data_IF_358388424723
#
_entry.id   IF_358388424723
#
_cell.length_a   1.000
_cell.length_b   1.000
_cell.length_c   1.000
_cell.angle_alpha   90.00
_cell.angle_beta   90.00
_cell.angle_gamma   90.00
#
_symmetry.space_group_name_H-M   'P 1'
#
loop_
_entity.id
_entity.type
_entity.pdbx_description
1 polymer ?
#
# COMPACT_ATOMS: atom_id res chain seq x y z
N UNK A 1 -10.00 50.78 -18.31
CA UNK A 1 -9.28 49.52 -18.66
C UNK A 1 -8.96 49.15 -17.42
N UNK A 2 -10.02 48.31 -16.92
CA UNK A 2 -9.67 47.63 -15.75
C UNK A 2 -8.72 46.16 -15.69
N UNK A 3 -7.89 46.49 -15.10
CA UNK A 3 -6.69 45.51 -15.42
C UNK A 3 -7.17 44.45 -14.18
N UNK A 4 -7.62 43.26 -14.64
CA UNK A 4 -7.72 42.09 -14.11
C UNK A 4 -6.16 41.23 -13.51
N UNK A 5 -5.79 41.42 -12.13
CA UNK A 5 -5.02 40.52 -11.17
C UNK A 5 -5.70 39.48 -11.78
N UNK A 6 -4.57 38.71 -13.05
CA UNK A 6 -4.64 37.27 -12.84
C UNK A 6 -3.25 36.98 -11.51
N UNK A 7 -4.03 36.78 -10.41
CA UNK A 7 -3.58 36.12 -9.11
C UNK A 7 -2.63 34.85 -9.96
N UNK A 8 -1.84 34.64 -9.84
CA UNK A 8 -1.27 33.88 -10.45
C UNK A 8 -0.75 32.76 -9.29
N UNK A 9 -1.55 31.82 -9.53
CA UNK A 9 -1.55 30.90 -7.64
C UNK A 9 -0.22 30.15 -8.03
N UNK A 10 0.78 30.86 -7.27
CA UNK A 10 2.48 30.45 -7.46
C UNK A 10 2.34 28.73 -6.48
N UNK A 11 2.67 28.18 -7.34
CA UNK A 11 3.27 26.60 -6.55
C UNK A 11 4.24 27.06 -5.36
N UNK A 12 3.04 27.13 -4.02
CA UNK A 12 3.99 27.23 -2.84
C UNK A 12 4.40 25.95 -2.51
N UNK A 13 5.86 25.22 -2.66
CA UNK A 13 6.93 24.43 -2.63
C UNK A 13 6.54 24.19 -1.02
N UNK A 14 6.91 25.39 -0.12
CA UNK A 14 6.95 25.18 1.05
C UNK A 14 6.16 24.75 2.48
N UNK A 15 4.94 25.19 1.06
CA UNK A 15 3.90 24.75 2.53
C UNK A 15 3.59 23.17 1.88
N UNK A 16 3.83 22.68 0.89
CA UNK A 16 3.32 21.57 0.39
C UNK A 16 4.92 20.60 1.16
N UNK A 17 6.30 21.03 1.03
CA UNK A 17 6.87 20.29 1.93
C UNK A 17 6.80 19.91 3.31
N UNK A 18 6.27 21.34 3.96
CA UNK A 18 6.16 20.95 5.58
C UNK A 18 4.88 20.40 5.68
N UNK A 19 3.74 20.43 5.28
CA UNK A 19 2.79 19.26 5.17
C UNK A 19 3.27 17.56 5.20
N UNK A 20 4.08 17.62 3.46
CA UNK A 20 4.51 15.96 3.10
C UNK A 20 5.65 16.25 4.45
N UNK A 21 6.15 16.59 4.98
CA UNK A 21 7.18 16.39 5.98
C UNK A 21 6.56 16.34 7.37
N UNK A 22 6.04 16.69 8.19
CA UNK A 22 4.89 16.93 9.42
C UNK A 22 4.39 15.39 9.38
N UNK A 23 3.22 15.06 8.48
CA UNK A 23 2.31 14.51 8.06
C UNK A 23 3.33 13.02 8.01
N UNK A 24 4.36 12.78 7.20
CA UNK A 24 5.17 11.71 6.91
C UNK A 24 6.20 11.17 7.51
N UNK A 25 6.75 11.91 8.69
CA UNK A 25 7.61 11.44 9.61
C UNK A 25 6.30 10.65 10.68
N UNK A 26 5.42 11.49 11.16
CA UNK A 26 4.67 10.87 12.25
C UNK A 26 3.59 9.32 11.64
N UNK A 27 3.45 9.26 10.39
CA UNK A 27 3.32 8.43 9.55
C UNK A 27 4.14 7.14 9.09
N UNK A 28 5.18 7.68 9.38
CA UNK A 28 6.68 6.67 8.84
C UNK A 28 6.84 6.37 10.45
N UNK A 29 7.43 6.66 11.73
CA UNK A 29 7.22 6.06 12.95
C UNK A 29 5.87 5.55 13.11
N UNK A 30 4.53 5.37 13.26
CA UNK A 30 3.56 4.69 13.05
C UNK A 30 3.57 3.55 12.20
N UNK A 31 4.17 3.63 11.31
CA UNK A 31 4.58 2.25 10.12
C UNK A 31 5.76 1.38 10.96
N UNK A 32 6.95 1.84 11.74
CA UNK A 32 7.66 1.06 12.48
C UNK A 32 6.65 0.17 13.15
N UNK A 33 6.17 0.67 14.19
CA UNK A 33 4.98 0.13 15.19
C UNK A 33 4.02 -1.21 14.75
N UNK A 34 3.72 -0.51 13.29
CA UNK A 34 2.90 -1.53 12.52
C UNK A 34 3.83 -2.69 11.57
N UNK A 35 4.80 -2.51 11.24
CA UNK A 35 6.00 -3.53 11.14
C UNK A 35 6.40 -4.48 12.50
N UNK A 36 6.52 -3.98 13.71
CA UNK A 36 6.97 -5.34 14.97
C UNK A 36 5.83 -6.03 14.96
N UNK A 37 4.57 -4.99 14.64
CA UNK A 37 3.19 -6.01 14.80
C UNK A 37 2.36 -6.48 14.40
N UNK A 38 1.85 -6.33 13.08
CA UNK A 38 0.93 -6.69 12.16
C UNK A 38 2.16 -7.55 11.03
N UNK A 39 3.04 -7.79 11.08
CA UNK A 39 3.92 -8.47 9.97
C UNK A 39 3.85 -9.92 10.19
N UNK A 40 3.26 -10.34 11.06
CA UNK A 40 2.91 -12.00 11.04
C UNK A 40 1.55 -12.05 10.64
N UNK A 41 0.43 -11.08 9.94
CA UNK A 41 -0.50 -11.39 9.22
C UNK A 41 -0.22 -10.75 7.94
N UNK A 42 1.02 -9.81 7.28
CA UNK A 42 0.84 -9.67 6.42
C UNK A 42 1.99 -10.46 5.51
N UNK A 43 2.75 -11.58 6.95
CA UNK A 43 4.11 -13.40 5.76
C UNK A 43 2.67 -14.06 5.70
N UNK A 44 1.79 -14.18 6.40
CA UNK A 44 0.37 -15.42 5.92
C UNK A 44 -0.15 -14.81 5.18
N UNK A 45 -0.51 -13.51 4.70
CA UNK A 45 -0.95 -12.83 3.36
C UNK A 45 -0.17 -12.94 2.35
N UNK A 46 0.47 -12.35 2.34
CA UNK A 46 2.06 -13.01 0.74
C UNK A 46 2.15 -14.39 0.90
N UNK A 47 1.91 -15.16 1.85
CA UNK A 47 2.06 -16.70 1.67
C UNK A 47 1.00 -17.01 0.66
N UNK A 48 0.14 -17.12 1.34
CA UNK A 48 -1.67 -17.14 0.84
C UNK A 48 -1.63 -16.54 -0.80
N UNK A 49 -1.02 -15.34 -1.39
CA UNK A 49 -1.54 -14.90 -2.50
C UNK A 49 -0.46 -15.83 -3.52
N UNK A 50 1.33 -16.42 -2.87
CA UNK A 50 1.63 -17.37 -3.88
C UNK A 50 1.41 -18.99 -3.83
N UNK A 51 0.53 -19.27 -2.56
CA UNK A 51 -0.02 -20.88 -2.46
C UNK A 51 -1.37 -20.91 -2.84
N UNK A 52 -1.91 -19.93 -2.16
CA UNK A 52 -3.49 -20.22 -2.43
C UNK A 52 -4.07 -21.05 -1.13
N UNK A 53 -3.65 -20.80 0.07
CA UNK A 53 -3.76 -21.44 1.33
C UNK A 53 -4.74 -20.53 2.11
N UNK A 54 -5.46 -21.21 2.60
CA UNK A 54 -6.56 -20.89 4.10
C UNK A 54 -5.73 -20.08 4.53
N UNK A 55 -6.38 -19.17 5.82
CA UNK A 55 -5.68 -18.28 6.58
C UNK A 55 -4.91 -19.33 7.83
N UNK A 56 -6.03 -20.16 8.58
CA UNK A 56 -5.51 -21.41 9.33
C UNK A 56 -4.37 -22.26 8.80
N UNK A 57 -4.54 -22.69 7.35
CA UNK A 57 -3.29 -23.38 6.98
C UNK A 57 -1.86 -21.96 6.58
N UNK A 58 -2.01 -20.94 5.97
CA UNK A 58 -0.80 -20.41 6.14
C UNK A 58 -0.08 -20.58 7.28
N UNK A 59 -1.17 -20.48 8.55
CA UNK A 59 -0.06 -19.81 9.78
C UNK A 59 -0.05 -20.88 10.28
N UNK A 60 -0.40 -22.50 10.31
CA UNK A 60 -0.02 -23.55 10.71
C UNK A 60 1.48 -23.84 9.56
N UNK A 61 1.16 -23.93 8.67
CA UNK A 61 2.73 -24.16 7.87
C UNK A 61 3.99 -23.16 8.23
N UNK A 62 3.24 -21.68 8.83
CA UNK A 62 4.84 -21.07 8.88
C UNK A 62 5.10 -21.16 10.09
N UNK A 63 4.49 -21.54 10.84
CA UNK A 63 4.47 -21.92 12.50
C UNK A 63 5.48 -23.49 12.45
N UNK A 64 4.96 -23.97 11.79
CA UNK A 64 5.74 -25.97 11.58
C UNK A 64 7.29 -25.31 11.05
N UNK A 65 7.01 -24.03 10.05
CA UNK A 65 8.48 -24.44 9.26
C UNK A 65 9.63 -23.59 9.68
N UNK A 66 9.44 -22.55 10.80
CA UNK A 66 10.09 -21.49 12.00
C UNK A 66 9.86 -21.12 13.47
N UNK A 67 8.25 -21.47 13.38
CA UNK A 67 7.38 -20.90 14.68
C UNK A 67 7.49 -19.64 14.42
N UNK A 68 7.39 -19.04 15.12
CA UNK A 68 7.13 -17.52 15.59
C UNK A 68 8.12 -16.53 15.13
N UNK A 69 9.39 -17.13 14.98
CA UNK A 69 10.96 -16.08 13.60
C UNK A 69 10.24 -16.35 12.72
N UNK A 70 9.57 -17.59 12.14
CA UNK A 70 8.89 -17.25 10.48
C UNK A 70 8.78 -16.79 10.23
N UNK A 71 7.34 -15.84 10.87
CA UNK A 71 6.65 -14.66 10.57
C UNK A 71 7.42 -13.61 10.64
N UNK A 72 8.78 -13.21 11.12
CA UNK A 72 9.44 -12.13 10.84
C UNK A 72 10.33 -11.97 9.75
N UNK A 73 10.45 -13.17 9.22
CA UNK A 73 11.60 -13.30 8.22
C UNK A 73 11.40 -12.27 7.01
N UNK A 74 12.09 -11.74 6.79
CA UNK A 74 12.38 -10.28 6.09
C UNK A 74 11.58 -8.80 6.63
N UNK A 75 11.87 -8.91 8.03
CA UNK A 75 11.88 -8.23 8.78
C UNK A 75 12.77 -6.26 8.74
N UNK A 76 13.72 -6.91 8.47
CA UNK A 76 15.29 -6.11 7.81
C UNK A 76 14.12 -4.65 6.52
N UNK A 77 14.62 -5.49 5.09
CA UNK A 77 13.60 -4.69 4.45
C UNK A 77 12.15 -4.16 4.92
N UNK A 78 11.43 -4.76 5.56
CA UNK A 78 10.19 -4.50 5.85
C UNK A 78 10.40 -2.69 6.67
N UNK A 79 11.50 -3.08 8.15
CA UNK A 79 11.73 -1.49 8.34
C UNK A 79 11.94 -0.37 7.54
N UNK A 80 12.90 -0.94 6.42
CA UNK A 80 13.24 -0.20 5.71
C UNK A 80 11.97 0.55 4.26
N UNK A 81 11.14 -0.63 4.00
CA UNK A 81 10.30 -0.38 3.18
C UNK A 81 9.11 0.58 3.09
N UNK A 82 8.28 -0.05 4.49
CA UNK A 82 7.07 0.33 5.32
C UNK A 82 6.84 1.98 5.13
N UNK A 83 8.34 2.51 6.10
CA UNK A 83 8.23 3.66 6.63
C UNK A 83 8.30 4.55 5.16
N UNK A 84 9.29 4.31 4.42
CA UNK A 84 9.66 5.12 3.39
C UNK A 84 8.71 4.99 2.29
N UNK A 85 7.56 3.62 2.21
CA UNK A 85 6.52 3.84 1.67
C UNK A 85 5.39 4.90 2.26
N UNK A 86 5.38 4.75 3.17
CA UNK A 86 4.25 5.54 4.32
C UNK A 86 4.70 7.30 4.09
N UNK A 87 5.99 7.98 3.87
CA UNK A 87 6.28 8.69 4.08
C UNK A 87 6.29 9.41 2.45
N UNK A 88 6.24 8.44 1.33
CA UNK A 88 6.34 8.57 -0.05
C UNK A 88 5.14 8.76 -0.15
N UNK A 89 4.27 7.95 0.19
CA UNK A 89 2.43 8.26 -0.81
C UNK A 89 2.50 9.42 0.02
N UNK A 90 2.00 9.70 1.42
CA UNK A 90 1.89 11.63 1.88
C UNK A 90 2.33 12.33 0.70
N UNK A 91 3.58 12.02 0.80
CA UNK A 91 4.51 13.47 0.08
C UNK A 91 4.03 13.57 -1.76
N UNK A 92 3.66 12.14 -2.46
CA UNK A 92 3.50 12.15 -3.90
C UNK A 92 2.01 12.54 -3.88
N UNK A 93 1.25 12.44 -2.79
CA UNK A 93 -0.03 12.84 -2.40
C UNK A 93 -0.34 14.22 -2.73
N UNK A 94 0.78 14.96 -1.28
CA UNK A 94 0.24 17.08 -1.05
C UNK A 94 1.18 17.47 -2.44
N UNK A 95 2.48 16.71 -2.87
CA UNK A 95 3.08 17.53 -4.18
C UNK A 95 2.27 17.28 -5.31
N UNK A 96 1.51 16.23 -5.82
CA UNK A 96 0.56 16.16 -6.60
C UNK A 96 -0.60 17.25 -6.40
N UNK A 97 -1.44 16.84 -5.43
CA UNK A 97 -2.65 17.94 -5.23
C UNK A 97 -1.92 19.48 -5.33
N UNK A 98 -0.83 19.31 -4.46
CA UNK A 98 -0.48 21.04 -4.44
C UNK A 98 -0.16 21.81 -6.50
N UNK A 99 0.50 20.88 -7.21
CA UNK A 99 0.83 20.88 -8.52
C UNK A 99 -0.63 21.16 -8.98
N UNK A 100 -1.25 20.47 -8.82
CA UNK A 100 -2.66 20.69 -9.89
C UNK A 100 -4.20 21.87 -9.47
N UNK A 101 -3.26 21.94 -8.23
CA UNK A 101 -4.03 23.17 -7.54
C UNK A 101 -3.50 24.33 -8.09
N UNK A 102 -2.62 24.58 -8.18
CA UNK A 102 -1.10 25.70 -8.96
C UNK A 102 -1.48 26.43 -9.88
N UNK A 103 -2.01 25.53 -10.81
CA UNK A 103 -2.26 25.63 -12.52
C UNK A 103 -3.26 26.01 -12.43
N UNK A 104 -3.63 27.03 -13.81
CA UNK A 104 -4.80 27.73 -13.90
C UNK A 104 -5.81 27.02 -14.30
N UNK A 105 -5.14 25.85 -15.24
CA UNK A 105 -5.91 24.96 -16.28
C UNK A 105 -6.06 23.54 -15.14
N UNK A 106 -5.60 23.30 -14.30
CA UNK A 106 -6.15 21.96 -13.36
C UNK A 106 -6.59 22.55 -12.37
N UNK A 107 -6.79 23.59 -11.77
CA UNK A 107 -7.01 24.21 -10.52
C UNK A 107 -8.86 23.78 -10.46
N UNK A 108 -9.80 23.89 -11.34
CA UNK A 108 -10.99 23.74 -11.35
C UNK A 108 -11.62 22.24 -12.01
N UNK A 109 -10.37 21.32 -11.63
CA UNK A 109 -10.82 19.81 -11.80
C UNK A 109 -11.37 19.25 -10.88
N UNK A 110 -12.39 18.32 -11.11
CA UNK A 110 -13.20 17.62 -10.11
C UNK A 110 -11.59 16.91 -9.03
N UNK A 111 -12.23 16.67 -8.14
CA UNK A 111 -11.16 16.52 -7.07
C UNK A 111 -10.70 14.58 -7.60
N UNK A 112 -11.40 13.68 -8.24
CA UNK A 112 -11.58 12.88 -8.79
C UNK A 112 -10.71 12.85 -10.04
N UNK A 113 -10.53 13.87 -10.85
CA UNK A 113 -9.68 13.95 -11.65
C UNK A 113 -7.94 14.09 -11.39
N UNK A 114 -8.06 14.76 -10.28
CA UNK A 114 -6.69 15.37 -9.73
C UNK A 114 -5.82 13.96 -8.43
N UNK A 115 -6.94 13.32 -8.67
CA UNK A 115 -6.69 11.85 -7.35
C UNK A 115 -6.25 10.95 -8.51
N UNK A 116 -5.88 11.10 -10.06
CA UNK A 116 -5.33 10.15 -10.96
C UNK A 116 -3.92 10.46 -10.83
N UNK A 117 -3.48 12.27 -11.24
CA UNK A 117 -2.45 12.71 -10.95
C UNK A 117 -1.12 12.07 -9.52
N UNK A 118 -1.70 12.05 -8.58
CA UNK A 118 -1.61 11.53 -6.94
C UNK A 118 -1.19 9.65 -7.56
N UNK A 119 -2.50 9.57 -7.85
CA UNK A 119 -2.20 7.69 -7.84
C UNK A 119 -0.80 7.40 -9.06
N UNK A 120 -0.58 8.47 -9.61
CA UNK A 120 0.52 8.62 -11.17
C UNK A 120 1.90 8.03 -10.15
N UNK A 121 1.93 9.31 -9.32
CA UNK A 121 3.03 9.91 -8.68
C UNK A 121 3.47 8.95 -7.68
N UNK A 122 2.51 8.05 -7.28
CA UNK A 122 2.56 7.37 -5.45
C UNK A 122 2.64 6.15 -6.65
N UNK A 123 2.40 5.70 -7.82
CA UNK A 123 2.49 4.84 -8.16
C UNK A 123 4.13 4.69 -8.95
N UNK A 124 4.38 5.50 -9.25
CA UNK A 124 6.18 6.03 -9.89
C UNK A 124 7.07 6.23 -8.34
N UNK A 125 6.58 6.39 -7.21
CA UNK A 125 7.44 6.62 -6.15
C UNK A 125 7.60 4.43 -5.85
N UNK A 126 6.52 4.22 -5.66
CA UNK A 126 6.61 2.53 -5.25
C UNK A 126 7.59 1.78 -6.07
N UNK A 127 7.76 2.13 -7.86
CA UNK A 127 8.86 1.47 -8.54
C UNK A 127 10.05 1.74 -7.97
N UNK A 128 10.73 2.71 -7.34
CA UNK A 128 11.78 2.83 -6.55
C UNK A 128 11.84 2.00 -5.74
N UNK A 129 11.00 1.60 -4.91
CA UNK A 129 10.96 0.94 -3.99
C UNK A 129 10.83 -0.75 -4.07
N UNK A 130 10.39 -0.70 -4.88
CA UNK A 130 10.68 -2.46 -5.68
C UNK A 130 11.86 -3.32 -5.34
N UNK A 131 13.30 -2.85 -5.28
CA UNK A 131 13.84 -4.33 -4.90
C UNK A 131 13.84 -4.48 -3.12
N UNK A 132 13.33 -3.58 -2.70
CA UNK A 132 13.39 -4.11 -1.19
C UNK A 132 11.91 -4.66 -0.78
N UNK A 133 10.96 -4.06 -1.91
CA UNK A 133 9.54 -4.81 -1.69
C UNK A 133 9.63 -6.61 -2.18
N UNK A 134 10.61 -6.45 -3.11
CA UNK A 134 10.99 -7.98 -3.80
C UNK A 134 11.93 -8.69 -2.72
N UNK A 135 12.70 -8.41 -1.72
CA UNK A 135 13.57 -8.90 -1.13
C UNK A 135 12.69 -9.53 0.20
N UNK A 136 11.81 -8.37 0.76
CA UNK A 136 11.02 -8.56 1.63
C UNK A 136 10.01 -9.43 1.55
N UNK A 137 9.03 -9.20 0.44
CA UNK A 137 8.21 -10.64 -0.21
C UNK A 137 8.38 -12.10 -0.28
N UNK A 138 9.54 -11.87 -0.97
CA UNK A 138 10.63 -13.10 -1.14
C UNK A 138 10.57 -13.54 0.15
N UNK A 139 11.64 -12.95 1.12
CA UNK A 139 12.10 -13.36 2.45
C UNK A 139 10.31 -13.92 3.26
N UNK A 140 9.58 -13.20 2.96
CA UNK A 140 8.14 -13.53 4.00
C UNK A 140 7.68 -14.75 3.26
N UNK A 141 7.65 -14.74 2.45
CA UNK A 141 6.83 -16.22 1.50
C UNK A 141 7.91 -17.40 1.29
N UNK A 142 9.02 -17.50 0.92
CA UNK A 142 9.91 -18.29 0.73
C UNK A 142 10.73 -18.72 2.24
N UNK A 143 10.68 -18.07 3.15
CA UNK A 143 11.58 -18.20 4.37
C UNK A 143 12.58 -18.30 4.36
N UNK A 144 13.91 -19.09 4.63
CA UNK A 144 15.21 -18.85 5.06
C UNK A 144 15.71 -19.02 3.11
N UNK A 145 15.19 -19.65 2.62
CA UNK A 145 15.45 -19.89 1.19
C UNK A 145 15.33 -18.42 0.36
N UNK A 146 14.67 -17.34 0.32
CA UNK A 146 14.61 -16.78 0.16
C UNK A 146 15.71 -15.93 -0.78
N UNK A 147 17.00 -15.39 -0.06
CA UNK A 147 17.60 -14.70 -0.22
C UNK A 147 18.85 -15.71 -1.25
N UNK A 148 18.62 -17.14 -1.21
CA UNK A 148 18.99 -17.73 -2.27
C UNK A 148 18.50 -17.80 -3.64
N UNK A 149 17.33 -18.07 -3.61
CA UNK A 149 16.09 -17.56 -4.68
C UNK A 149 16.47 -16.08 -5.75
N UNK A 150 16.60 -15.32 -4.41
CA UNK A 150 16.90 -14.39 -5.11
C UNK A 150 18.41 -13.80 -6.04
N UNK A 151 19.06 -14.71 -5.04
CA UNK A 151 21.02 -14.69 -5.65
C UNK A 151 20.88 -15.24 -7.02
N UNK A 152 20.06 -16.75 -6.97
CA UNK A 152 20.22 -17.56 -8.57
C UNK A 152 19.47 -16.89 -9.54
N UNK A 153 18.60 -16.19 -9.18
CA UNK A 153 17.58 -15.22 -10.28
C UNK A 153 18.59 -13.76 -10.39
N UNK A 154 19.33 -13.20 -9.66
CA UNK A 154 20.22 -11.79 -10.30
C UNK A 154 21.00 -12.58 -11.32
N UNK A 155 21.87 -13.93 -10.74
CA UNK A 155 22.88 -14.85 -11.63
C UNK A 155 22.16 -14.58 -12.62
N UNK A 156 20.71 -15.46 -12.93
CA UNK A 156 20.66 -16.36 -14.12
C UNK A 156 19.93 -15.23 -15.27
N UNK A 157 19.04 -13.71 -14.72
CA UNK A 157 18.20 -12.91 -15.05
C UNK A 157 18.89 -11.52 -15.23
N UNK A 158 19.82 -10.85 -14.15
CA UNK A 158 20.42 -10.26 -13.68
C UNK A 158 19.93 -9.54 -12.94
N UNK A 159 20.28 -8.35 -12.33
CA UNK A 159 19.48 -7.12 -11.38
C UNK A 159 18.11 -6.83 -11.56
N UNK A 160 17.81 -6.69 -13.07
CA UNK A 160 16.09 -5.92 -13.09
C UNK A 160 15.22 -7.23 -12.61
N UNK A 161 15.26 -8.46 -12.44
CA UNK A 161 14.97 -9.65 -11.72
C UNK A 161 14.26 -8.98 -10.21
N UNK A 162 14.78 -7.88 -9.73
CA UNK A 162 14.34 -7.37 -8.25
C UNK A 162 13.34 -6.39 -8.67
N UNK A 163 12.75 -5.81 -9.95
CA UNK A 163 11.13 -5.20 -10.03
C UNK A 163 10.51 -6.25 -10.89
N UNK A 164 10.57 -7.57 -10.64
CA UNK A 164 9.49 -8.56 -11.54
C UNK A 164 8.43 -8.37 -10.80
N UNK A 165 6.94 -7.84 -11.30
CA UNK A 165 5.87 -7.43 -10.60
C UNK A 165 5.75 -6.04 -10.49
N UNK A 166 6.72 -5.33 -10.40
CA UNK A 166 6.13 -3.24 -10.25
C UNK A 166 5.33 -2.73 -10.92
N UNK A 167 5.14 -2.99 -12.19
CA UNK A 167 4.25 -3.37 -12.93
C UNK A 167 2.81 -3.37 -12.69
N UNK A 168 2.99 -4.72 -11.79
CA UNK A 168 1.12 -5.21 -11.46
C UNK A 168 1.17 -4.49 -10.00
N UNK A 169 2.70 -3.98 -9.38
CA UNK A 169 2.36 -3.35 -8.12
C UNK A 169 1.83 -1.82 -8.60
N UNK A 170 2.44 -1.21 -9.27
CA UNK A 170 2.39 0.14 -9.82
C UNK A 170 0.39 -0.13 -9.91
N UNK A 171 0.64 -0.96 -11.76
CA UNK A 171 -1.32 -1.01 -11.17
C UNK A 171 -2.52 -1.31 -10.63
N UNK A 172 -1.93 -2.10 -9.33
CA UNK A 172 -2.25 -2.45 -7.83
C UNK A 172 -2.85 -1.43 -7.10
N UNK A 173 -1.90 -0.56 -7.54
CA UNK A 173 -1.76 1.01 -6.42
C UNK A 173 -2.59 1.83 -6.91
N UNK A 174 -2.42 1.65 -8.64
CA UNK A 174 -3.35 2.82 -9.27
C UNK A 174 -5.16 2.50 -8.97
N UNK A 175 -5.57 1.15 -9.39
CA UNK A 175 -6.60 0.43 -9.69
C UNK A 175 -6.82 0.43 -8.00
N UNK A 176 -6.19 0.32 -7.14
CA UNK A 176 -6.51 0.46 -5.67
C UNK A 176 -6.87 1.74 -5.27
N UNK A 177 -6.25 2.70 -5.55
CA UNK A 177 -6.28 4.23 -4.89
C UNK A 177 -7.43 5.14 -5.10
N UNK A 178 -7.58 4.95 -6.37
CA UNK A 178 -8.61 5.77 -6.98
C UNK A 178 -10.24 5.51 -6.49
N UNK A 179 -10.73 3.80 -6.12
CA UNK A 179 -11.71 3.64 -5.96
C UNK A 179 -12.02 3.86 -4.63
N UNK A 180 -10.61 3.46 -3.21
CA UNK A 180 -10.73 4.53 -2.30
C UNK A 180 -11.11 5.54 -2.03
N UNK A 181 -10.66 6.26 -3.31
CA UNK A 181 -11.03 8.12 -2.31
C UNK A 181 -12.31 8.06 -3.10
N UNK A 182 -13.10 7.28 -4.38
CA UNK A 182 -14.26 7.62 -4.93
C UNK A 182 -15.23 7.20 -3.58
N UNK A 183 -15.17 5.58 -2.97
CA UNK A 183 -15.96 4.98 -2.01
C UNK A 183 -15.77 6.09 -0.50
N UNK A 184 -14.62 7.09 -0.27
CA UNK A 184 -14.09 7.64 0.62
C UNK A 184 -15.40 9.14 0.53
N UNK A 185 -14.96 9.55 -0.46
CA UNK A 185 -15.48 11.05 -0.68
C UNK A 185 -17.29 10.41 -0.83
N UNK A 186 -17.98 9.67 -1.50
CA UNK A 186 -19.56 9.33 -2.05
C UNK A 186 -19.99 9.30 -0.56
N UNK A 187 -19.14 7.65 0.99
CA UNK A 187 -19.62 7.87 1.90
C UNK A 187 -19.51 9.12 2.71
N UNK A 188 -18.80 9.81 2.03
CA UNK A 188 -18.87 11.29 3.14
C UNK A 188 -19.04 12.51 3.14
N UNK A 189 -20.26 12.09 2.09
CA UNK A 189 -21.34 13.53 1.35
C UNK A 189 -22.85 12.36 1.79
N UNK A 190 -23.14 11.57 1.42
CA UNK A 190 -24.19 10.47 2.03
C UNK A 190 -24.51 10.01 3.73
N UNK A 191 -23.51 10.00 4.24
CA UNK A 191 -23.22 9.95 5.63
C UNK A 191 -24.02 11.27 6.12
N UNK A 192 -24.85 11.29 7.16
CA UNK A 192 -24.85 12.36 8.21
C UNK A 192 -23.87 12.85 9.08
N UNK A 193 -23.64 14.24 9.17
CA UNK A 193 -22.72 14.32 9.93
C UNK A 193 -23.15 14.19 10.97
N UNK A 194 -21.59 14.23 12.23
CA UNK A 194 -22.56 14.13 13.47
C UNK A 194 -22.01 15.07 14.79
N UNK A 195 -22.94 14.98 15.82
CA UNK A 195 -22.18 16.04 16.65
C UNK A 195 -21.49 15.91 17.62
N UNK A 196 -21.13 14.46 17.96
CA UNK A 196 -20.32 14.71 19.28
C UNK A 196 -19.07 13.42 18.54
N UNK A 197 -17.95 14.10 19.04
CA UNK A 197 -16.17 13.47 18.92
C UNK A 197 -16.31 12.08 18.72
N UNK A 198 -17.00 11.16 19.78
CA UNK A 198 -16.92 9.46 19.04
C UNK A 198 -17.86 9.02 18.24
N UNK A 199 -18.67 9.77 17.67
CA UNK A 199 -19.89 9.85 16.37
C UNK A 199 -19.44 10.03 15.46
N UNK A 200 -18.42 11.28 15.42
CA UNK A 200 -17.58 11.54 14.36
C UNK A 200 -16.53 10.75 14.04
N UNK A 201 -15.66 10.27 15.35
CA UNK A 201 -14.71 9.26 15.16
C UNK A 201 -14.80 8.02 14.45
N UNK A 202 -16.23 7.62 14.73
CA UNK A 202 -17.30 6.09 14.50
C UNK A 202 -16.96 6.34 13.12
N UNK A 203 -18.15 7.46 12.61
CA UNK A 203 -18.40 7.39 10.91
C UNK A 203 -16.57 7.95 10.10
N UNK A 204 -15.50 8.38 10.75
CA UNK A 204 -14.70 8.13 9.75
C UNK A 204 -14.53 6.77 9.77
N UNK A 205 -14.44 6.02 10.68
CA UNK A 205 -13.59 5.06 10.64
C UNK A 205 -14.47 3.82 10.04
N UNK A 206 -15.80 3.89 9.77
CA UNK A 206 -16.67 3.25 8.81
C UNK A 206 -16.29 3.54 7.69
N UNK A 207 -16.37 4.77 7.23
CA UNK A 207 -16.03 4.93 5.91
C UNK A 207 -14.75 4.75 4.91
N UNK A 208 -13.93 4.93 6.26
CA UNK A 208 -12.19 4.42 5.86
C UNK A 208 -12.38 2.90 5.70
N UNK A 209 -12.67 2.50 6.56
CA UNK A 209 -12.89 0.68 6.59
C UNK A 209 -13.61 0.25 5.03
N UNK A 210 -14.88 0.56 5.08
CA UNK A 210 -15.34 0.66 3.75
C UNK A 210 -15.20 0.90 2.51
N UNK A 211 -13.96 2.26 2.15
CA UNK A 211 -13.20 2.59 1.10
C UNK A 211 -11.79 1.37 1.24
N UNK A 212 -11.73 1.09 2.28
CA UNK A 212 -10.53 0.02 2.51
C UNK A 212 -10.43 -1.34 1.85
N UNK A 213 -12.11 -1.87 2.27
CA UNK A 213 -12.65 -3.05 1.74
C UNK A 213 -12.66 -2.91 0.23
N UNK A 214 -13.20 -1.32 -0.31
CA UNK A 214 -13.77 -1.77 -1.67
C UNK A 214 -12.48 -2.07 -2.51
N UNK A 215 -11.43 -1.04 -2.19
CA UNK A 215 -10.27 -0.81 -3.11
C UNK A 215 -8.96 -2.11 -2.49
N UNK A 216 -9.11 -2.62 -1.53
CA UNK A 216 -8.55 -4.19 -1.20
C UNK A 216 -9.43 -5.79 -2.39
N UNK A 217 -10.52 -5.21 -2.56
CA UNK A 217 -11.25 -6.33 -3.40
C UNK A 217 -10.63 -6.32 -4.76
N UNK A 218 -10.97 -4.70 -5.22
CA UNK A 218 -10.87 -4.79 -6.81
C UNK A 218 -9.32 -4.66 -7.29
N UNK A 219 -8.40 -4.33 -6.04
CA UNK A 219 -7.14 -4.52 -6.49
C UNK A 219 -6.66 -5.71 -6.29
N UNK A 220 -7.42 -7.07 -5.73
CA UNK A 220 -6.51 -8.32 -4.76
C UNK A 220 -5.69 -8.71 -6.55
N UNK A 221 -6.91 -8.80 -7.12
CA UNK A 221 -5.84 -10.04 -8.33
C UNK A 221 -4.55 -9.75 -8.92
N UNK A 222 -4.65 -7.87 -9.45
CA UNK A 222 -3.19 -7.23 -9.49
C UNK A 222 -2.06 -8.05 -8.60
N UNK A 223 -2.80 -7.91 -6.93
CA UNK A 223 -1.36 -8.40 -6.19
C UNK A 223 -1.08 -9.40 -6.04
N UNK A 224 -1.97 -10.29 -6.07
CA UNK A 224 -2.01 -12.45 -6.47
C UNK A 224 -0.92 -12.53 -7.31
N UNK A 225 -1.10 -12.02 -8.49
CA UNK A 225 -0.42 -12.06 -10.11
C UNK A 225 1.05 -11.30 -9.71
N UNK A 226 0.66 -9.83 -9.47
CA UNK A 226 2.21 -9.47 -8.71
C UNK A 226 3.13 -9.81 -7.82
N UNK A 227 2.53 -10.86 -6.77
CA UNK A 227 3.28 -11.64 -5.32
C UNK A 227 3.41 -12.91 -6.10
N UNK A 228 2.84 -13.62 -7.31
CA UNK A 228 2.97 -15.45 -7.38
C UNK A 228 4.45 -14.60 -8.23
N UNK A 229 4.55 -13.99 -9.31
CA UNK A 229 5.55 -13.33 -10.22
C UNK A 229 6.54 -13.02 -9.31
N UNK A 230 6.77 -12.21 -8.66
CA UNK A 230 7.74 -11.30 -7.61
C UNK A 230 8.58 -12.78 -6.86
N UNK A 231 8.13 -13.41 -6.36
CA UNK A 231 8.47 -14.36 -5.12
C UNK A 231 8.59 -16.10 -5.88
N UNK A 232 8.34 -16.04 -7.12
CA UNK A 232 8.59 -17.67 -8.20
C UNK A 232 10.24 -17.56 -8.12
N UNK A 233 10.81 -18.87 -7.84
CA UNK A 233 11.73 -19.00 -7.89
C UNK A 233 12.58 -19.06 -9.73
N UNK A 234 11.56 -19.11 -10.33
CA UNK A 234 11.65 -18.93 -12.03
C UNK A 234 10.76 -18.03 -11.92
N UNK A 235 11.54 -17.55 -13.57
CA UNK A 235 11.13 -16.14 -14.16
C UNK A 235 9.63 -16.30 -14.41
N UNK A 236 8.36 -15.88 -14.47
CA UNK A 236 7.25 -15.96 -15.18
C UNK A 236 6.46 -15.01 -15.74
N UNK A 237 5.95 -14.79 -16.58
CA UNK A 237 5.28 -14.37 -17.21
C UNK A 237 3.59 -13.66 -16.14
N UNK A 238 2.83 -11.92 -16.27
CA UNK A 238 1.94 -12.08 -16.07
C UNK A 238 0.89 -13.34 -15.98
N UNK A 239 0.90 -13.32 -17.54
CA UNK A 239 -0.02 -14.58 -18.03
C UNK A 239 0.21 -15.78 -17.48
N UNK A 240 1.69 -16.29 -17.37
CA UNK A 240 2.02 -17.51 -16.88
C UNK A 240 1.46 -17.23 -15.67
N UNK A 241 1.93 -16.38 -14.77
CA UNK A 241 1.60 -16.35 -13.16
C UNK A 241 -0.45 -16.70 -13.31
N UNK A 242 -1.37 -15.96 -14.06
CA UNK A 242 -2.68 -15.91 -13.96
C UNK A 242 -2.83 -17.44 -14.43
N UNK A 243 -2.22 -17.85 -15.18
CA UNK A 243 -2.72 -19.55 -15.40
C UNK A 243 -2.47 -20.40 -14.50
N UNK A 244 -1.33 -19.99 -14.13
CA UNK A 244 -1.00 -20.95 -12.96
C UNK A 244 -1.68 -20.89 -11.82
N UNK A 245 -2.50 -19.74 -11.32
CA UNK A 245 -3.23 -19.55 -10.15
C UNK A 245 -4.92 -19.87 -10.93
N UNK A 246 -5.53 -19.82 -12.12
CA UNK A 246 -6.30 -20.18 -12.31
C UNK A 246 -6.32 -21.71 -12.55
N UNK A 247 -5.68 -22.26 -13.20
CA UNK A 247 -5.35 -23.64 -13.08
C UNK A 247 -4.99 -24.63 -11.92
N UNK A 248 -4.52 -23.98 -10.50
CA UNK A 248 -4.86 -24.56 -9.76
C UNK A 248 -5.92 -24.17 -8.50
N UNK A 249 -6.76 -22.84 -8.73
CA UNK A 249 -7.58 -22.48 -7.54
C UNK A 249 -9.20 -22.23 -8.37
N UNK A 250 -9.17 -21.99 -9.89
CA UNK A 250 -9.99 -21.11 -10.55
C UNK A 250 -9.90 -19.90 -10.56
N UNK A 251 -10.89 -19.58 -11.49
CA UNK A 251 -11.20 -17.72 -11.29
C UNK A 251 -10.53 -17.27 -10.17
N UNK A 252 -11.96 -17.60 -9.27
CA UNK A 252 -11.79 -17.26 -8.24
C UNK A 252 -10.68 -16.91 -6.98
N UNK A 253 -9.61 -17.90 -7.26
CA UNK A 253 -8.29 -17.92 -6.82
C UNK A 253 -7.51 -16.06 -7.22
N UNK A 254 -7.71 -15.87 -8.39
CA UNK A 254 -7.29 -13.99 -8.54
C UNK A 254 -7.71 -13.63 -7.74
N UNK A 255 -9.03 -13.97 -7.18
CA UNK A 255 -9.88 -12.35 -6.61
C UNK A 255 -9.53 -12.66 -5.26
N UNK A 256 -10.13 -14.42 -4.92
CA UNK A 256 -9.87 -14.42 -3.31
C UNK A 256 -8.89 -14.44 -2.04
N UNK A 257 -7.72 -15.10 -3.10
CA UNK A 257 -6.67 -15.42 -2.47
C UNK A 257 -5.74 -14.28 -1.28
N UNK A 258 -5.84 -14.94 0.07
CA UNK A 258 -5.44 -13.76 1.23
C UNK A 258 -6.05 -12.60 1.29
N UNK A 259 -7.52 -12.06 0.58
CA UNK A 259 -7.99 -11.19 0.97
C UNK A 259 -9.21 -10.86 2.29
N UNK A 260 -9.43 -12.14 2.56
CA UNK A 260 -9.88 -12.25 4.43
C UNK A 260 -8.80 -11.72 4.58
N UNK A 261 -7.96 -12.24 4.92
CA UNK A 261 -6.34 -11.77 5.96
C UNK A 261 -5.92 -10.50 5.29
N UNK A 262 -6.32 -10.02 4.56
CA UNK A 262 -5.58 -8.29 4.13
C UNK A 262 -6.88 -7.61 4.62
N UNK A 263 -7.96 -7.83 4.28
CA UNK A 263 -9.04 -7.11 4.94
C UNK A 263 -8.72 -6.94 6.59
N UNK A 264 -9.23 -8.05 7.61
CA UNK A 264 -8.69 -7.78 8.68
C UNK A 264 -6.90 -7.21 8.85
N UNK A 265 -6.17 -7.25 8.12
CA UNK A 265 -4.49 -6.57 8.60
C UNK A 265 -4.81 -5.21 8.26
N UNK A 266 -5.69 -4.72 7.24
CA UNK A 266 -5.62 -3.38 7.10
C UNK A 266 -6.75 -2.64 7.78
N UNK A 267 -7.70 -3.30 8.30
CA UNK A 267 -8.49 -2.75 9.51
C UNK A 267 -7.33 -2.97 10.91
N UNK A 268 -7.39 -3.59 11.00
CA UNK A 268 -6.13 -3.56 12.31
C UNK A 268 -5.11 -2.40 12.36
N UNK A 269 -4.15 -2.33 10.89
CA UNK A 269 -3.65 -1.35 11.13
C UNK A 269 -4.15 0.29 10.56
N UNK A 270 -5.60 0.16 10.27
CA UNK A 270 -6.10 1.63 10.00
C UNK A 270 -6.51 2.04 12.24
N UNK A 271 -6.61 1.22 12.21
CA UNK A 271 -7.06 1.18 14.00
C UNK A 271 -5.63 1.48 14.49
N UNK A 272 -4.32 0.94 14.53
CA UNK A 272 -3.36 1.63 15.35
C UNK A 272 -2.88 2.78 14.43
N UNK A 273 -2.96 2.83 13.02
CA UNK A 273 -2.28 4.32 12.32
C UNK A 273 -2.75 5.50 13.06
N UNK A 274 -4.33 5.10 13.05
CA UNK A 274 -4.99 6.46 14.24
C UNK A 274 -4.53 6.93 15.46
N UNK A 275 -4.41 5.86 16.18
CA UNK A 275 -3.79 6.14 17.72
C UNK A 275 -2.35 6.61 17.45
N UNK A 276 -1.67 5.71 16.95
CA UNK A 276 -0.03 6.04 17.12
C UNK A 276 0.12 7.23 15.98
N UNK A 277 -0.12 7.65 14.74
CA UNK A 277 -0.24 8.97 14.31
C UNK A 277 -0.37 10.14 15.21
N UNK A 278 -1.28 10.02 15.96
CA UNK A 278 -2.40 11.50 16.89
C UNK A 278 -0.93 11.07 17.41
N UNK A 279 -0.64 10.13 18.68
CA UNK A 279 0.42 10.20 19.35
C UNK A 279 1.54 10.87 19.08
N UNK A 280 2.01 10.73 18.31
CA UNK A 280 3.45 10.74 17.63
C UNK A 280 3.48 12.46 16.81
N UNK A 281 2.19 12.53 16.57
CA UNK A 281 2.16 14.40 16.11
C UNK A 281 2.38 15.21 17.15
N UNK A 282 1.47 14.65 18.46
CA UNK A 282 1.12 15.15 19.53
C UNK A 282 2.51 15.54 20.27
N UNK A 283 3.76 14.26 20.20
CA UNK A 283 4.79 14.36 20.86
C UNK A 283 5.86 15.35 19.56
N UNK A 284 5.40 15.95 18.60
CA UNK A 284 6.10 16.37 17.73
C UNK A 284 5.91 17.59 17.92
N UNK A 285 4.53 17.93 18.28
CA UNK A 285 4.34 19.27 17.92
C UNK A 285 4.30 20.14 19.46
N UNK A 286 5.15 19.13 20.38
CA UNK A 286 5.29 19.44 21.75
C UNK A 286 7.18 19.65 21.89
N UNK A 287 7.73 19.45 20.82
CA UNK A 287 9.10 20.14 20.65
C UNK A 287 9.36 21.63 19.97
#
# INVERSE_FOLDING_TARGET
MTTSQTTSSSFNVNKALERAMGGGLSGAAAMVVQVCTLMPLRTTMNYQYRYGTTTTQALQTLYKDGKILRFYRGIGPALIQGPLSRFGDTAANAFAMSLLESSDLTKDWPVAVKTIGASAAAASFRMFLTPVDTLKTTLQTQGNDGVRILRARIAANGIPTLWYGAVASAAATFVGHYPWFATYNYLSEVLPQQSTTPRKLARQAVIGFSASVVSDTISNSLRVIKTYRQVNETRVSYVGAARAVIEKDGVGGLFGRGLKTRILTNGLQGIMFSVLWKLFQDLYDRK
#
